data_IF_209523868046
#
_entry.id   IF_209523868046
#
_cell.length_a   1.000
_cell.length_b   1.000
_cell.length_c   1.000
_cell.angle_alpha   90.00
_cell.angle_beta   90.00
_cell.angle_gamma   90.00
#
_symmetry.space_group_name_H-M   'P 1'
#
loop_
_entity.id
_entity.type
_entity.pdbx_description
1 polymer ?
#
# COMPACT_ATOMS: atom_id res chain seq x y z
N UNK A 1 10.79 -14.96 0.01
CA UNK A 1 10.49 -16.31 1.14
C UNK A 1 9.26 -16.17 1.67
N UNK A 2 8.75 -16.73 1.81
CA UNK A 2 7.53 -16.16 3.04
C UNK A 2 6.44 -17.57 3.01
N UNK A 3 5.63 -17.66 3.88
CA UNK A 3 4.83 -18.55 4.56
C UNK A 3 4.66 -19.43 2.97
N UNK A 4 3.85 -19.31 2.02
CA UNK A 4 3.85 -20.06 0.72
C UNK A 4 4.42 -21.27 0.62
N UNK A 5 6.32 -21.30 1.47
CA UNK A 5 6.75 -23.01 1.39
C UNK A 5 5.91 -23.42 2.47
N UNK A 6 5.74 -23.03 3.05
CA UNK A 6 4.83 -23.75 4.33
C UNK A 6 3.58 -24.11 4.51
N UNK A 7 2.25 -23.59 3.46
CA UNK A 7 1.10 -23.51 3.32
C UNK A 7 0.70 -24.73 3.08
N UNK A 8 1.48 -26.04 2.45
CA UNK A 8 0.78 -27.01 2.07
C UNK A 8 0.87 -27.72 3.66
N UNK A 9 1.78 -28.18 4.24
CA UNK A 9 2.23 -28.33 5.35
C UNK A 9 1.13 -27.73 6.45
N UNK A 10 0.84 -26.54 6.57
CA UNK A 10 -0.41 -25.55 7.26
C UNK A 10 -1.71 -26.13 6.82
N UNK A 11 -2.05 -26.27 5.99
CA UNK A 11 -3.28 -26.75 5.38
C UNK A 11 -3.55 -28.31 5.48
N UNK A 12 -2.37 -29.48 5.41
CA UNK A 12 -2.85 -30.37 5.69
C UNK A 12 -2.61 -30.90 7.20
N UNK A 13 -1.71 -30.31 7.98
CA UNK A 13 -1.56 -30.54 9.77
C UNK A 13 -2.46 -29.99 10.31
N UNK A 14 -2.75 -30.55 11.30
CA UNK A 14 -3.28 -29.45 13.01
C UNK A 14 -2.25 -28.58 13.62
N UNK A 15 -2.94 -27.47 13.51
CA UNK A 15 -2.35 -26.41 14.02
C UNK A 15 -1.13 -27.11 15.29
N UNK A 16 -1.54 -27.84 16.26
CA UNK A 16 -0.85 -28.56 17.75
C UNK A 16 -0.24 -29.39 16.96
N UNK A 17 0.05 -29.58 16.01
CA UNK A 17 1.56 -30.85 15.66
C UNK A 17 2.49 -29.61 15.00
N UNK A 18 2.40 -28.63 14.47
CA UNK A 18 3.59 -28.08 13.54
C UNK A 18 3.84 -27.09 14.57
N UNK A 19 3.58 -26.25 15.86
CA UNK A 19 3.82 -25.62 16.74
C UNK A 19 5.44 -25.19 16.59
N UNK A 20 5.92 -26.21 17.02
CA UNK A 20 7.65 -25.60 16.82
C UNK A 20 8.36 -25.39 15.50
N UNK A 21 7.50 -25.74 14.65
CA UNK A 21 8.09 -25.41 13.31
C UNK A 21 8.05 -24.22 12.57
N UNK A 22 6.48 -23.95 12.92
CA UNK A 22 5.89 -22.31 12.58
C UNK A 22 6.80 -21.58 13.80
N UNK A 23 6.99 -21.64 14.93
CA UNK A 23 7.94 -20.75 15.74
C UNK A 23 9.05 -20.37 15.19
N UNK A 24 9.78 -21.46 14.59
CA UNK A 24 11.09 -21.72 14.12
C UNK A 24 10.97 -20.89 12.77
N UNK A 25 10.27 -20.67 12.04
CA UNK A 25 10.10 -20.08 10.84
C UNK A 25 9.95 -19.01 10.95
N UNK A 26 8.94 -18.13 11.99
CA UNK A 26 8.20 -16.73 12.06
C UNK A 26 9.59 -16.28 12.76
N UNK A 27 10.74 -16.85 13.82
CA UNK A 27 11.92 -15.96 14.22
C UNK A 27 13.02 -15.98 13.31
N UNK A 28 13.37 -16.96 12.17
CA UNK A 28 13.46 -16.86 10.77
C UNK A 28 13.68 -15.48 10.25
N UNK A 29 12.08 -15.62 10.08
CA UNK A 29 11.88 -14.77 8.85
C UNK A 29 11.52 -13.42 9.46
N UNK A 30 11.50 -13.45 10.46
CA UNK A 30 11.22 -12.07 11.66
C UNK A 30 12.98 -11.87 11.45
N UNK A 31 14.02 -12.29 11.94
CA UNK A 31 14.99 -12.03 11.99
C UNK A 31 15.64 -11.46 10.66
N UNK A 32 15.20 -12.21 9.45
CA UNK A 32 15.54 -11.72 8.05
C UNK A 32 15.20 -10.42 7.67
N UNK A 33 13.71 -10.14 8.34
CA UNK A 33 13.15 -8.71 7.75
C UNK A 33 13.85 -7.57 8.24
N UNK A 34 14.00 -8.09 10.08
CA UNK A 34 14.76 -7.32 10.30
C UNK A 34 16.45 -6.79 10.30
N UNK A 35 17.23 -7.90 9.72
CA UNK A 35 18.40 -7.24 8.60
C UNK A 35 18.58 -6.71 7.97
N UNK A 36 17.26 -7.19 6.87
CA UNK A 36 16.87 -6.17 5.79
C UNK A 36 16.14 -5.12 6.07
N UNK A 37 15.39 -4.40 7.12
CA UNK A 37 14.92 -3.22 7.32
C UNK A 37 16.10 -2.51 7.93
N UNK A 38 16.78 -2.97 9.41
CA UNK A 38 17.17 -2.17 10.57
C UNK A 38 19.07 -2.74 10.61
N UNK A 39 19.22 -3.58 9.53
CA UNK A 39 20.54 -4.21 9.43
C UNK A 39 21.09 -4.48 10.89
N UNK A 40 20.56 -4.90 12.03
CA UNK A 40 20.96 -4.84 12.99
C UNK A 40 20.78 -4.12 14.26
N UNK A 41 20.45 -2.76 13.26
CA UNK A 41 19.81 -1.60 14.07
C UNK A 41 18.57 -1.31 15.30
N UNK A 42 18.68 -0.23 16.16
CA UNK A 42 17.55 -0.76 17.11
C UNK A 42 15.76 -0.48 16.21
N UNK A 43 15.31 -0.76 17.37
CA UNK A 43 13.49 -0.34 17.09
C UNK A 43 13.29 -0.46 16.35
N UNK A 44 12.96 -2.18 15.16
CA UNK A 44 12.47 -3.32 14.74
C UNK A 44 12.08 -4.41 15.81
N UNK A 45 11.38 -3.94 16.43
CA UNK A 45 10.56 -4.47 18.05
C UNK A 45 9.06 -5.12 17.82
N UNK A 46 8.25 -5.83 18.38
CA UNK A 46 7.42 -6.49 18.29
C UNK A 46 5.80 -5.99 17.24
N UNK A 47 6.02 -4.74 17.88
CA UNK A 47 5.12 -3.58 16.63
C UNK A 47 5.42 -3.70 15.20
N UNK A 48 6.57 -3.52 15.18
CA UNK A 48 7.47 -3.47 13.42
C UNK A 48 6.65 -4.89 12.64
N UNK A 49 7.27 -5.47 13.81
CA UNK A 49 6.94 -7.12 13.12
C UNK A 49 5.73 -7.37 12.74
N UNK A 50 4.58 -7.00 13.90
CA UNK A 50 2.85 -7.27 13.48
C UNK A 50 2.81 -5.94 12.50
N UNK A 51 3.24 -5.28 12.17
CA UNK A 51 3.33 -4.31 11.48
C UNK A 51 3.70 -5.11 10.03
N UNK A 52 4.06 -5.51 9.79
CA UNK A 52 5.20 -5.86 8.34
C UNK A 52 4.43 -7.80 8.07
N UNK A 53 3.82 -8.04 9.21
CA UNK A 53 3.18 -9.42 8.96
C UNK A 53 1.61 -9.02 8.78
N UNK A 54 1.16 -8.30 8.83
CA UNK A 54 0.08 -7.95 7.81
C UNK A 54 -0.78 -8.09 6.57
N UNK A 55 -1.47 -8.24 6.05
CA UNK A 55 -1.82 -8.49 4.76
C UNK A 55 -1.55 -6.91 4.14
N UNK A 56 -0.78 -7.24 2.97
CA UNK A 56 -1.04 -5.64 2.29
C UNK A 56 -1.79 -5.19 2.04
N UNK A 57 -3.18 -5.82 1.94
CA UNK A 57 -4.83 -5.02 2.03
C UNK A 57 -5.27 -4.34 3.38
N UNK A 58 -4.46 -4.60 4.53
CA UNK A 58 -4.64 -4.83 6.05
C UNK A 58 -3.20 -3.28 6.37
N UNK A 59 -2.47 -3.20 5.22
CA UNK A 59 -1.82 -1.83 5.41
C UNK A 59 -0.32 -2.44 5.67
N UNK A 60 0.05 -3.84 5.84
CA UNK A 60 1.44 -4.94 6.47
C UNK A 60 2.09 -4.83 4.91
N UNK A 61 3.26 -5.37 5.06
CA UNK A 61 4.33 -5.89 3.91
C UNK A 61 3.98 -7.12 3.22
N UNK A 62 2.82 -7.62 3.78
CA UNK A 62 2.38 -9.38 3.32
C UNK A 62 3.29 -10.19 3.63
N UNK A 63 3.77 -10.07 4.72
CA UNK A 63 5.25 -11.26 4.94
C UNK A 63 4.61 -11.72 6.02
N UNK A 64 2.81 -12.52 5.77
CA UNK A 64 2.14 -13.29 6.81
C UNK A 64 3.43 -14.39 7.72
N UNK A 65 2.53 -13.99 9.44
CA UNK A 65 3.10 -15.11 10.07
C UNK A 65 2.97 -16.38 10.05
N UNK A 66 3.95 -17.27 9.48
CA UNK A 66 3.21 -18.89 9.82
C UNK A 66 2.28 -19.06 10.99
N UNK A 67 2.51 -18.48 12.29
CA UNK A 67 1.39 -18.53 13.62
C UNK A 67 0.27 -18.17 13.27
N UNK A 68 0.00 -16.75 12.62
CA UNK A 68 -1.25 -16.44 11.89
C UNK A 68 -1.50 -17.54 11.03
N UNK A 69 -1.29 -17.68 10.11
CA UNK A 69 -2.10 -19.19 9.12
C UNK A 69 -2.21 -20.26 9.10
N UNK A 70 -0.97 -20.82 10.44
CA UNK A 70 -1.63 -21.96 10.87
C UNK A 70 -3.52 -21.91 11.94
N UNK A 71 -3.62 -21.15 12.16
CA UNK A 71 -4.60 -21.01 12.97
C UNK A 71 -5.97 -20.95 12.27
N UNK A 72 -6.09 -20.55 10.90
CA UNK A 72 -7.18 -20.69 10.52
C UNK A 72 -6.61 -21.94 8.45
N UNK A 73 -5.72 -22.04 8.52
CA UNK A 73 -5.30 -22.68 7.24
C UNK A 73 -5.63 -24.40 7.02
N UNK A 74 -5.51 -24.64 8.56
CA UNK A 74 -6.17 -26.12 8.21
C UNK A 74 -7.73 -26.47 8.17
N UNK A 75 -8.11 -25.96 9.17
CA UNK A 75 -9.31 -26.14 9.19
C UNK A 75 -10.20 -25.34 8.13
N UNK A 76 -9.75 -23.91 7.07
CA UNK A 76 -9.92 -23.58 6.06
C UNK A 76 -9.82 -24.93 4.72
N UNK A 77 -8.88 -25.55 4.49
CA UNK A 77 -8.39 -26.65 3.64
C UNK A 77 -9.05 -27.93 3.98
N UNK A 78 -9.94 -28.04 5.38
CA UNK A 78 -10.56 -29.39 5.74
C UNK A 78 -12.00 -29.40 4.93
N UNK A 79 -12.50 -27.97 5.48
CA UNK A 79 -13.80 -27.52 4.92
C UNK A 79 -13.41 -27.70 2.96
N UNK A 80 -12.85 -26.99 2.77
CA UNK A 80 -12.67 -26.70 0.77
C UNK A 80 -12.83 -28.47 0.53
N UNK A 81 -12.21 -29.38 1.16
CA UNK A 81 -12.03 -31.11 0.65
C UNK A 81 -13.05 -31.42 0.98
N UNK A 82 -14.27 -30.93 1.96
CA UNK A 82 -15.12 -32.12 2.31
C UNK A 82 -16.16 -32.68 1.16
N UNK A 83 -16.41 -31.82 0.32
CA UNK A 83 -17.30 -33.03 -0.49
C UNK A 83 -15.84 -33.74 -1.69
N UNK A 84 -15.29 -33.25 -1.68
CA UNK A 84 -13.90 -34.21 -2.39
C UNK A 84 -13.98 -35.92 -1.75
N UNK A 85 -13.91 -35.45 -0.18
CA UNK A 85 -13.46 -36.59 0.60
C UNK A 85 -14.61 -37.43 0.61
N UNK A 86 -15.91 -36.70 1.02
CA UNK A 86 -17.14 -37.59 0.76
C UNK A 86 -17.52 -38.76 -0.39
N UNK A 87 -17.22 -37.98 -1.53
CA UNK A 87 -17.12 -38.75 -2.89
C UNK A 87 -16.07 -39.81 -3.06
N UNK A 88 -14.70 -39.58 -2.57
CA UNK A 88 -13.62 -40.88 -2.69
C UNK A 88 -14.34 -41.49 -1.71
N UNK A 89 -14.29 -41.25 -0.07
CA UNK A 89 -14.53 -42.49 0.81
C UNK A 89 -15.85 -42.85 0.53
N UNK A 90 -16.82 -42.69 -0.29
CA UNK A 90 -18.32 -43.34 -0.72
C UNK A 90 -19.18 -43.00 0.84
N UNK A 91 -19.48 -42.36 1.64
CA UNK A 91 -19.60 -42.26 2.60
C UNK A 91 -19.60 -43.41 3.45
N UNK A 92 -19.02 -43.52 4.06
CA UNK A 92 -18.21 -45.10 4.57
C UNK A 92 -18.29 -44.21 5.90
N UNK A 93 -17.68 -43.12 6.07
CA UNK A 93 -17.56 -42.09 7.64
C UNK A 93 -18.62 -41.58 7.90
N UNK A 94 -19.67 -42.18 8.13
CA UNK A 94 -21.16 -41.31 8.89
C UNK A 94 -21.26 -41.19 10.41
N UNK A 95 -20.62 -39.72 10.79
CA UNK A 95 -20.77 -39.72 12.18
C UNK A 95 -20.55 -38.41 12.85
N UNK A 96 -19.04 -38.43 12.87
CA UNK A 96 -18.41 -37.24 13.88
C UNK A 96 -17.89 -36.37 12.88
N UNK A 97 -17.52 -35.21 13.43
CA UNK A 97 -16.07 -34.48 12.76
C UNK A 97 -15.03 -35.23 13.76
N UNK A 98 -13.74 -35.71 12.61
CA UNK A 98 -12.52 -36.19 13.40
C UNK A 98 -11.86 -35.19 14.53
N UNK A 99 -11.47 -35.72 15.31
CA UNK A 99 -10.85 -35.27 17.00
C UNK A 99 -10.04 -33.77 16.57
N UNK A 100 -9.20 -34.39 15.32
CA UNK A 100 -7.89 -32.89 15.12
C UNK A 100 -8.88 -32.25 14.21
N UNK A 101 -9.79 -32.00 13.65
CA UNK A 101 -10.92 -31.40 13.01
C UNK A 101 -11.43 -30.18 14.19
N UNK A 102 -11.92 -31.09 15.11
CA UNK A 102 -12.95 -30.72 16.45
C UNK A 102 -12.24 -29.42 17.11
N UNK A 103 -10.96 -30.42 17.68
CA UNK A 103 -9.90 -29.25 18.24
C UNK A 103 -9.48 -28.53 17.68
N UNK A 104 -9.41 -28.21 16.14
CA UNK A 104 -8.81 -26.93 15.57
C UNK A 104 -10.11 -25.74 15.08
N UNK A 105 -11.07 -26.57 15.03
CA UNK A 105 -12.40 -25.37 15.38
C UNK A 105 -12.46 -24.52 16.60
N UNK A 106 -12.35 -25.69 17.44
CA UNK A 106 -12.42 -25.18 18.71
C UNK A 106 -11.59 -23.87 19.39
N UNK A 107 -9.81 -24.43 18.95
CA UNK A 107 -8.85 -23.10 19.06
C UNK A 107 -9.09 -22.41 18.19
N UNK A 108 -9.81 -22.28 17.17
CA UNK A 108 -9.95 -21.52 16.08
C UNK A 108 -11.57 -20.31 16.32
N UNK A 109 -12.10 -21.08 16.86
CA UNK A 109 -13.19 -19.87 17.50
C UNK A 109 -13.32 -19.51 18.83
N UNK A 110 -12.25 -19.92 19.86
CA UNK A 110 -11.47 -18.96 21.46
C UNK A 110 -10.41 -18.16 20.14
N UNK A 111 -10.09 -17.83 18.92
CA UNK A 111 -9.44 -17.08 18.44
C UNK A 111 -10.44 -15.97 17.52
N UNK A 112 -11.40 -16.33 17.15
CA UNK A 112 -12.73 -15.73 16.32
C UNK A 112 -13.87 -16.30 16.81
N UNK A 113 -14.39 -15.11 18.17
CA UNK A 113 -15.50 -16.27 18.87
C UNK A 113 -16.53 -15.18 18.32
N UNK A 114 -16.55 -14.23 17.24
CA UNK A 114 -18.02 -13.60 16.82
C UNK A 114 -17.59 -13.74 15.22
N UNK A 115 -16.94 -15.07 14.82
CA UNK A 115 -17.47 -15.67 13.63
C UNK A 115 -17.95 -17.13 13.71
N UNK A 116 -19.10 -17.34 13.23
CA UNK A 116 -20.40 -18.24 12.95
C UNK A 116 -19.62 -19.70 12.66
N UNK A 117 -18.66 -20.21 12.83
CA UNK A 117 -18.12 -21.60 12.65
C UNK A 117 -18.76 -22.84 12.40
N UNK A 118 -19.88 -22.58 12.79
CA UNK A 118 -21.02 -23.87 12.67
C UNK A 118 -21.50 -24.23 11.05
N UNK A 119 -21.68 -22.95 10.21
CA UNK A 119 -21.33 -23.29 8.84
C UNK A 119 -19.99 -24.04 8.22
N UNK A 120 -18.87 -23.69 8.96
CA UNK A 120 -18.01 -24.42 8.37
C UNK A 120 -17.70 -25.97 8.19
N UNK A 121 -18.60 -26.70 9.90
CA UNK A 121 -18.46 -28.02 9.88
C UNK A 121 -19.72 -28.91 8.83
N UNK A 122 -20.66 -28.17 8.35
CA UNK A 122 -21.62 -28.78 7.13
C UNK A 122 -21.58 -28.74 6.07
N UNK A 123 -21.29 -29.72 5.57
CA UNK A 123 -21.15 -29.62 3.77
C UNK A 123 -22.60 -28.70 3.42
N UNK A 124 -23.44 -28.68 3.73
CA UNK A 124 -24.89 -28.25 2.71
C UNK A 124 -24.51 -26.45 3.01
N UNK A 125 -23.86 -26.01 4.13
CA UNK A 125 -23.91 -24.56 4.59
C UNK A 125 -22.17 -24.00 4.39
N UNK A 126 -20.67 -24.74 3.94
CA UNK A 126 -19.96 -24.72 3.62
C UNK A 126 -19.27 -23.49 2.90
N UNK A 127 -18.57 -22.74 3.01
CA UNK A 127 -18.37 -21.42 2.31
C UNK A 127 -17.51 -22.42 1.10
N UNK A 128 -17.47 -21.45 -0.15
CA UNK A 128 -16.59 -21.66 -1.36
C UNK A 128 -15.60 -21.46 -1.26
N UNK A 129 -15.17 -19.85 -0.46
CA UNK A 129 -13.47 -19.60 0.11
C UNK A 129 -13.29 -19.60 0.91
N UNK A 130 -13.27 -20.68 2.28
CA UNK A 130 -12.92 -20.76 3.42
C UNK A 130 -11.65 -20.44 3.71
N UNK A 131 -10.65 -20.35 3.17
CA UNK A 131 -9.24 -19.41 3.68
C UNK A 131 -9.62 -18.04 3.40
N UNK A 132 -10.23 -17.63 2.36
CA UNK A 132 -10.29 -16.06 2.37
C UNK A 132 -11.29 -15.20 3.44
N UNK A 133 -12.19 -16.02 3.94
CA UNK A 133 -13.26 -15.92 4.68
C UNK A 133 -12.40 -15.47 6.02
N UNK A 134 -11.83 -16.99 6.31
CA UNK A 134 -11.43 -17.18 7.87
C UNK A 134 -10.18 -16.05 7.55
N UNK A 135 -9.31 -15.81 7.03
CA UNK A 135 -7.69 -15.05 6.80
C UNK A 135 -8.58 -13.62 7.06
N UNK A 136 -9.93 -13.16 6.08
CA UNK A 136 -9.98 -11.91 6.28
C UNK A 136 -11.07 -11.80 7.78
N UNK A 137 -11.37 -12.64 8.15
CA UNK A 137 -11.84 -12.47 9.94
C UNK A 137 -10.73 -12.40 10.68
N UNK A 138 -10.02 -13.15 10.66
CA UNK A 138 -8.55 -13.27 11.76
C UNK A 138 -8.03 -11.63 11.23
N UNK A 139 -7.52 -11.46 10.13
CA UNK A 139 -6.67 -9.96 10.27
C UNK A 139 -7.69 -9.25 10.35
N UNK A 140 -9.09 -8.78 10.05
CA UNK A 140 -9.66 -7.76 10.26
C UNK A 140 -9.70 -7.58 12.20
N UNK A 141 -10.01 -8.72 12.71
CA UNK A 141 -10.00 -9.04 14.24
C UNK A 141 -8.60 -8.15 14.84
N UNK A 142 -7.43 -8.61 14.00
CA UNK A 142 -5.88 -8.27 14.65
C UNK A 142 -5.86 -6.50 14.82
N UNK A 143 -6.32 -6.10 13.02
CA UNK A 143 -6.40 -4.98 13.03
C UNK A 143 -7.10 -4.06 13.82
N UNK A 144 -8.06 -4.39 14.60
CA UNK A 144 -9.05 -3.38 15.30
C UNK A 144 -8.35 -3.95 16.57
N UNK A 145 -7.75 -4.85 16.91
CA UNK A 145 -6.66 -4.91 18.37
C UNK A 145 -5.24 -4.12 18.42
N UNK A 146 -4.78 -4.29 17.28
CA UNK A 146 -3.58 -3.78 17.41
C UNK A 146 -3.26 -2.30 18.25
N UNK A 147 -4.12 -1.62 18.01
CA UNK A 147 -4.50 -0.05 19.05
C UNK A 147 -4.45 -0.51 20.22
N UNK A 148 -4.95 -1.61 21.01
CA UNK A 148 -5.41 -1.85 22.32
C UNK A 148 -4.28 -2.99 23.03
N UNK A 149 -3.37 -3.75 21.67
CA UNK A 149 -2.48 -4.79 22.48
C UNK A 149 -0.93 -3.92 22.48
N UNK A 150 -0.70 -2.58 21.51
CA UNK A 150 0.44 -2.14 21.34
C UNK A 150 0.52 -0.31 22.17
N UNK A 151 -0.92 0.03 22.05
CA UNK A 151 -0.63 1.14 22.76
C UNK A 151 -0.33 2.78 22.06
N UNK A 152 -0.75 2.94 20.61
CA UNK A 152 -0.64 3.21 19.69
C UNK A 152 -0.15 4.47 20.05
N UNK A 153 0.30 5.38 20.14
CA UNK A 153 0.66 6.71 19.67
C UNK A 153 -0.36 7.32 18.71
N UNK A 154 -0.51 8.64 19.06
CA UNK A 154 -1.80 9.22 18.03
C UNK A 154 -0.81 9.31 16.51
N UNK A 155 0.48 9.36 16.55
CA UNK A 155 1.01 9.65 15.14
C UNK A 155 1.37 8.39 14.39
N UNK A 156 1.03 7.18 15.25
CA UNK A 156 1.30 6.02 14.90
C UNK A 156 -0.23 4.93 14.10
N UNK A 157 -1.08 6.13 14.88
CA UNK A 157 -2.28 6.02 14.59
C UNK A 157 -2.67 6.02 13.03
N UNK A 158 -2.33 7.67 12.56
CA UNK A 158 -2.56 7.86 11.58
C UNK A 158 -1.72 7.25 10.43
N UNK A 159 -0.44 7.01 11.09
CA UNK A 159 0.15 6.32 9.47
C UNK A 159 0.18 4.84 9.45
N UNK A 160 -0.41 4.10 10.55
CA UNK A 160 -1.18 3.40 10.45
C UNK A 160 -2.55 2.48 9.14
N UNK A 161 -3.66 4.10 9.35
CA UNK A 161 -4.61 4.60 8.98
C UNK A 161 -4.37 4.88 7.19
N UNK A 162 -3.24 5.59 7.04
CA UNK A 162 -2.71 5.67 5.80
C UNK A 162 -2.14 4.89 5.08
N UNK A 163 -1.10 3.84 5.33
CA UNK A 163 -0.79 2.66 5.31
C UNK A 163 -2.20 1.68 4.85
N UNK A 164 -3.65 1.84 5.26
CA UNK A 164 -4.40 1.18 5.47
C UNK A 164 -5.42 1.66 4.00
N UNK A 165 -5.18 2.69 3.10
CA UNK A 165 -5.65 3.54 2.24
C UNK A 165 -5.65 2.56 0.98
N UNK A 166 -6.80 2.64 0.24
CA UNK A 166 -6.48 2.15 -0.67
C UNK A 166 -5.28 1.99 -2.09
N UNK A 167 -4.38 1.47 -2.00
CA UNK A 167 -3.10 0.96 -3.57
C UNK A 167 -2.24 1.86 -2.63
N UNK A 168 -2.05 2.08 -1.24
CA UNK A 168 -1.11 2.73 -0.51
C UNK A 168 0.16 1.55 -0.47
N UNK A 169 -0.02 0.02 -0.64
CA UNK A 169 0.66 -0.55 -0.45
C UNK A 169 0.97 -1.22 -1.88
N UNK A 170 0.41 -1.06 -3.10
CA UNK A 170 0.93 -1.29 -4.48
C UNK A 170 1.89 -1.53 -4.74
N UNK A 171 2.78 -0.54 -4.61
CA UNK A 171 4.20 -0.44 -5.00
C UNK A 171 5.00 -1.73 -4.55
N UNK A 172 4.39 -2.46 -3.57
CA UNK A 172 5.22 -3.90 -2.89
C UNK A 172 4.81 -5.23 -4.00
N UNK A 173 3.83 -4.34 -5.08
CA UNK A 173 3.62 -5.59 -5.83
C UNK A 173 4.55 -5.68 -7.33
N UNK A 174 4.98 -4.56 -7.12
CA UNK A 174 6.15 -4.18 -8.31
C UNK A 174 6.71 -5.34 -8.71
N UNK A 175 7.21 -5.67 -10.04
CA UNK A 175 8.62 -6.55 -10.34
C UNK A 175 9.40 -5.59 -10.44
N UNK A 176 10.80 -5.78 -10.22
CA UNK A 176 11.87 -4.98 -10.11
C UNK A 176 12.98 -5.41 -11.44
N UNK A 177 12.08 -4.42 -12.16
CA UNK A 177 12.75 -4.28 -13.63
C UNK A 177 13.43 -2.76 -14.06
N UNK A 178 14.52 -3.03 -14.00
CA UNK A 178 15.50 -1.89 -14.43
C UNK A 178 15.21 -0.96 -15.53
N UNK A 179 15.64 -1.60 -16.80
CA UNK A 179 14.75 -1.51 -17.86
C UNK A 179 13.34 -0.06 -17.96
N UNK A 180 12.16 0.12 -16.73
CA UNK A 180 11.04 0.51 -16.63
C UNK A 180 11.46 1.46 -15.31
N UNK A 181 12.80 1.36 -14.87
CA UNK A 181 12.85 1.97 -13.93
C UNK A 181 12.08 1.74 -12.08
N UNK A 182 11.75 0.24 -12.72
CA UNK A 182 11.17 -0.25 -11.46
C UNK A 182 12.22 -0.62 -10.07
N UNK A 183 13.30 -0.34 -9.91
CA UNK A 183 14.51 -0.86 -9.03
C UNK A 183 14.74 0.60 -8.21
N UNK A 184 14.83 -0.19 -6.87
CA UNK A 184 15.34 1.23 -5.65
C UNK A 184 16.70 0.37 -5.62
N UNK A 185 17.87 1.31 -4.74
CA UNK A 185 18.71 0.79 -4.39
C UNK A 185 18.34 0.15 -2.72
N UNK A 186 19.38 -0.30 -2.06
CA UNK A 186 19.14 -1.31 -0.80
C UNK A 186 18.88 -0.02 0.20
N UNK A 187 19.87 1.52 0.33
CA UNK A 187 19.70 2.09 0.78
C UNK A 187 18.09 2.87 0.85
N UNK A 188 17.55 3.03 -0.34
CA UNK A 188 16.29 3.88 -0.90
C UNK A 188 15.05 3.02 -0.22
N UNK A 189 15.31 1.83 -0.68
CA UNK A 189 14.38 0.73 -0.19
C UNK A 189 14.14 0.11 1.39
N UNK A 190 15.32 0.34 2.21
CA UNK A 190 15.67 0.46 3.68
C UNK A 190 14.62 1.92 4.04
N UNK A 191 14.88 2.81 3.58
CA UNK A 191 14.28 4.39 3.74
C UNK A 191 12.79 4.14 3.88
N UNK A 192 12.24 3.80 3.01
CA UNK A 192 10.74 3.58 2.36
C UNK A 192 10.21 2.27 3.52
N UNK A 193 10.80 1.30 4.24
CA UNK A 193 9.91 0.69 5.03
C UNK A 193 10.33 1.16 6.24
N UNK A 194 11.41 1.28 6.85
CA UNK A 194 11.70 2.31 7.66
C UNK A 194 10.45 3.78 8.39
N UNK A 195 10.05 4.05 7.24
CA UNK A 195 9.00 5.25 7.12
C UNK A 195 7.76 4.39 7.58
N UNK A 196 7.47 3.26 6.71
CA UNK A 196 6.42 2.75 6.87
C UNK A 196 6.22 2.13 8.37
N UNK A 197 7.29 1.60 8.78
CA UNK A 197 7.02 0.57 10.03
C UNK A 197 7.21 1.54 11.37
N UNK A 198 7.08 3.07 10.84
CA UNK A 198 7.31 3.95 11.85
C UNK A 198 8.82 3.63 12.86
N UNK A 199 9.44 3.03 12.15
CA UNK A 199 11.11 3.32 12.60
C UNK A 199 11.32 4.64 12.42
N UNK A 200 12.61 5.24 13.55
CA UNK A 200 13.05 6.36 13.24
C UNK A 200 14.43 5.97 12.18
N UNK A 201 14.25 7.90 11.63
CA UNK A 201 15.60 7.38 10.40
C UNK A 201 16.45 8.42 10.72
N UNK A 202 16.56 9.09 11.31
CA UNK A 202 17.31 10.35 12.19
C UNK A 202 17.52 10.15 13.73
N UNK A 203 18.56 10.45 13.96
CA UNK A 203 18.79 10.05 15.42
C UNK A 203 18.30 10.92 16.73
N UNK A 204 18.39 12.05 16.10
CA UNK A 204 17.64 13.17 17.08
C UNK A 204 16.67 13.81 16.46
N UNK A 205 15.77 14.88 16.89
CA UNK A 205 14.74 15.83 16.56
C UNK A 205 15.65 16.75 15.95
N UNK A 206 15.91 17.65 14.93
CA UNK A 206 17.44 18.90 14.64
C UNK A 206 16.55 19.91 13.47
N UNK A 207 16.94 21.01 13.80
CA UNK A 207 16.34 22.01 12.86
C UNK A 207 17.06 21.20 11.33
N UNK A 208 16.06 21.39 10.32
CA UNK A 208 16.19 20.91 9.09
C UNK A 208 17.55 21.37 8.37
N UNK A 209 18.66 20.54 8.33
CA UNK A 209 19.92 21.12 7.43
C UNK A 209 19.74 22.10 6.42
N UNK A 210 18.20 22.06 5.53
CA UNK A 210 18.26 22.45 4.56
C UNK A 210 17.70 23.95 4.80
N UNK A 211 16.41 23.53 5.08
CA UNK A 211 15.47 25.03 5.36
C UNK A 211 15.83 26.13 6.59
N UNK A 212 16.28 25.31 7.79
CA UNK A 212 16.83 25.75 8.74
C UNK A 212 16.16 26.59 9.72
N UNK A 213 14.59 26.85 9.21
CA UNK A 213 13.42 26.79 9.94
C UNK A 213 12.10 26.00 11.19
N UNK A 214 12.44 25.01 10.27
CA UNK A 214 11.60 23.44 10.89
C UNK A 214 11.68 22.19 11.23
N UNK A 215 11.61 21.70 12.08
CA UNK A 215 12.70 20.88 12.99
C UNK A 215 12.03 19.71 11.94
N UNK A 216 13.27 18.98 11.54
CA UNK A 216 13.38 17.45 10.83
C UNK A 216 13.01 16.36 12.20
N UNK A 217 12.06 16.01 12.23
CA UNK A 217 11.96 14.83 12.94
C UNK A 217 12.18 13.24 12.77
N UNK A 218 13.05 12.82 13.87
CA UNK A 218 13.31 11.45 13.64
C UNK A 218 12.92 10.27 12.69
N UNK A 219 11.32 11.16 12.26
CA UNK A 219 11.15 9.84 11.23
C UNK A 219 10.86 10.33 9.98
N UNK A 220 11.33 11.93 9.83
CA UNK A 220 11.44 12.09 8.07
C UNK A 220 10.26 12.89 7.98
N UNK A 221 9.50 13.21 8.73
CA UNK A 221 7.95 13.96 8.14
C UNK A 221 8.30 15.87 7.40
N UNK A 222 9.36 16.04 7.78
CA UNK A 222 9.59 17.30 7.44
C UNK A 222 10.60 17.14 5.74
N UNK A 223 11.55 16.01 5.70
CA UNK A 223 12.25 15.83 4.49
C UNK A 223 11.43 15.55 3.05
N UNK A 224 9.67 15.30 3.53
CA UNK A 224 8.70 15.01 2.60
C UNK A 224 8.39 15.94 1.96
N UNK A 225 8.29 17.41 2.57
CA UNK A 225 6.96 18.45 2.02
C UNK A 225 8.68 19.97 2.57
N UNK A 226 9.36 19.84 2.48
CA UNK A 226 11.00 20.28 2.33
C UNK A 226 10.79 21.22 1.33
N UNK A 227 10.18 22.46 1.29
CA UNK A 227 10.34 23.30 -0.37
C UNK A 227 11.80 23.78 -1.12
N UNK A 228 12.48 24.28 0.22
CA UNK A 228 13.78 24.45 0.49
C UNK A 228 14.75 23.43 -0.48
N UNK A 229 14.16 22.28 -0.35
CA UNK A 229 14.83 21.35 -0.68
C UNK A 229 15.40 21.34 -2.48
N UNK A 230 16.68 21.07 -2.90
CA UNK A 230 17.12 21.01 -3.88
C UNK A 230 16.45 19.65 -4.81
N UNK A 231 15.64 19.89 -5.82
CA UNK A 231 14.99 18.27 -5.78
C UNK A 231 13.63 18.14 -5.42
N UNK A 232 13.06 19.20 -4.21
CA UNK A 232 11.19 18.60 -3.99
C UNK A 232 10.77 18.40 -5.12
N UNK A 233 10.66 18.89 -6.13
CA UNK A 233 10.03 18.48 -7.82
C UNK A 233 9.83 17.07 -8.11
N UNK A 234 11.42 16.36 -7.35
CA UNK A 234 11.79 15.21 -7.99
C UNK A 234 10.43 14.37 -8.02
N UNK A 235 10.26 14.00 -7.21
CA UNK A 235 8.76 12.94 -6.68
C UNK A 235 7.80 13.33 -7.70
N UNK A 236 7.11 14.69 -7.74
CA UNK A 236 6.67 14.98 -8.85
C UNK A 236 6.79 14.75 -9.97
N UNK A 237 8.08 14.96 -10.85
CA UNK A 237 8.65 14.84 -12.42
C UNK A 237 8.72 13.31 -12.50
N UNK A 238 9.07 12.40 -11.35
CA UNK A 238 9.25 11.58 -11.36
C UNK A 238 7.58 10.55 -11.62
N UNK A 239 6.57 10.55 -11.32
CA UNK A 239 4.92 10.28 -10.43
C UNK A 239 4.90 11.17 -12.01
N UNK A 240 4.73 11.94 -13.00
CA UNK A 240 4.59 12.92 -14.42
C UNK A 240 5.08 11.92 -14.88
N UNK A 241 6.01 11.28 -15.17
CA UNK A 241 7.08 10.55 -16.05
C UNK A 241 6.69 9.16 -16.35
N UNK A 242 6.60 8.41 -15.23
CA UNK A 242 5.61 7.49 -15.06
C UNK A 242 4.30 7.44 -15.12
N UNK A 243 3.53 8.60 -14.91
CA UNK A 243 2.18 8.50 -15.86
C UNK A 243 1.83 8.17 -17.22
N UNK A 244 2.69 9.00 -17.61
CA UNK A 244 3.09 9.56 -19.11
C UNK A 244 3.47 8.08 -19.99
N UNK A 245 4.29 7.39 -19.65
CA UNK A 245 4.75 6.19 -19.68
C UNK A 245 3.74 5.44 -19.72
N UNK A 246 2.83 5.33 -18.41
CA UNK A 246 1.43 4.10 -18.56
C UNK A 246 0.90 4.91 -19.57
N UNK A 247 0.31 5.51 -19.74
CA UNK A 247 -0.89 6.35 -21.06
C UNK A 247 -0.32 5.58 -22.37
N UNK A 248 1.22 5.79 -22.41
CA UNK A 248 1.65 5.56 -24.00
C UNK A 248 1.74 3.73 -23.87
N UNK A 249 1.40 3.55 -22.96
CA UNK A 249 1.61 1.91 -23.04
C UNK A 249 -0.09 1.50 -22.75
N UNK A 250 -0.42 2.64 -22.84
CA UNK A 250 -2.16 2.03 -22.93
C UNK A 250 -2.31 2.05 -23.75
N UNK A 251 -1.73 2.70 -24.98
CA UNK A 251 -2.51 3.51 -25.90
C UNK A 251 -2.97 4.86 -26.33
N UNK A 252 -2.84 5.52 -25.18
CA UNK A 252 -3.62 6.71 -24.89
C UNK A 252 -2.58 7.74 -24.91
N UNK A 253 -2.89 8.65 -26.21
CA UNK A 253 -2.19 9.80 -27.06
C UNK A 253 -2.23 10.80 -25.37
N UNK A 254 -0.55 11.12 -25.24
CA UNK A 254 -0.75 12.72 -24.66
C UNK A 254 0.70 13.40 -24.73
N UNK A 255 0.71 13.99 -24.37
CA UNK A 255 2.17 14.96 -24.15
C UNK A 255 2.69 15.74 -22.70
N UNK A 256 3.86 15.56 -22.34
CA UNK A 256 4.16 16.33 -21.47
C UNK A 256 4.83 17.34 -21.83
N UNK A 257 4.40 18.26 -20.55
CA UNK A 257 4.61 19.80 -20.40
C UNK A 257 4.45 20.32 -21.33
N UNK A 258 3.18 20.16 -21.86
CA UNK A 258 2.01 20.63 -22.63
C UNK A 258 2.19 22.25 -22.25
N UNK A 259 2.66 22.97 -23.11
CA UNK A 259 2.36 24.58 -22.98
C UNK A 259 1.01 24.61 -23.38
N UNK A 260 0.51 25.50 -22.47
CA UNK A 260 -1.19 25.94 -21.98
C UNK A 260 -1.16 27.02 -22.05
N UNK A 261 -2.07 28.31 -22.38
CA UNK A 261 -1.84 29.88 -22.10
C UNK A 261 -2.82 30.11 -21.00
N UNK A 262 -3.92 29.29 -20.65
CA UNK A 262 -5.23 29.50 -19.33
C UNK A 262 -4.63 28.69 -18.49
N UNK A 263 -3.92 28.16 -18.22
CA UNK A 263 -3.41 27.45 -16.70
C UNK A 263 -2.68 28.56 -15.66
N UNK A 264 -2.34 29.44 -16.20
CA UNK A 264 -1.47 30.72 -15.30
C UNK A 264 -2.86 30.69 -14.66
N UNK A 265 -2.97 31.08 -13.39
CA UNK A 265 -3.81 31.50 -12.66
C UNK A 265 -3.39 32.96 -12.43
N UNK A 266 -5.01 33.74 -12.91
CA UNK A 266 -4.52 35.25 -12.83
C UNK A 266 -4.28 36.59 -12.18
N UNK A 267 -4.18 35.56 -11.10
CA UNK A 267 -3.72 36.57 -9.75
C UNK A 267 -2.06 36.75 -9.34
N UNK A 268 -1.21 35.41 -10.16
CA UNK A 268 -0.14 35.01 -10.13
C UNK A 268 0.65 36.06 -10.66
N UNK A 269 0.04 36.83 -11.57
CA UNK A 269 0.66 38.14 -12.44
C UNK A 269 1.93 37.66 -13.18
N UNK A 270 2.38 36.62 -13.45
CA UNK A 270 3.28 35.81 -14.57
C UNK A 270 3.07 35.92 -15.40
N UNK A 271 3.94 36.26 -17.02
CA UNK A 271 3.68 36.47 -17.81
C UNK A 271 3.87 35.17 -18.52
N UNK A 272 4.49 33.98 -18.01
CA UNK A 272 4.96 32.47 -19.11
C UNK A 272 3.68 31.78 -18.43
N UNK A 273 3.26 31.15 -19.29
CA UNK A 273 2.32 30.51 -19.96
C UNK A 273 2.60 28.74 -19.01
N UNK A 274 1.43 28.79 -17.89
CA UNK A 274 2.27 27.42 -17.05
C UNK A 274 1.74 26.04 -18.12
N UNK A 275 2.90 25.22 -18.12
CA UNK A 275 2.61 23.77 -19.05
C UNK A 275 1.50 22.94 -17.89
N UNK A 276 0.79 22.03 -18.80
CA UNK A 276 0.05 21.17 -17.87
C UNK A 276 1.01 19.98 -17.77
N UNK A 277 1.09 18.99 -16.53
CA UNK A 277 2.06 18.41 -16.28
C UNK A 277 1.98 17.54 -17.36
N UNK A 278 0.85 16.58 -17.70
CA UNK A 278 0.26 15.97 -18.88
C UNK A 278 -1.17 16.46 -19.51
N UNK A 279 -1.09 16.69 -20.78
CA UNK A 279 -1.83 16.86 -21.64
C UNK A 279 -2.57 15.68 -22.31
N UNK A 280 -3.58 14.82 -21.99
CA UNK A 280 -4.01 13.60 -22.85
C UNK A 280 -5.49 13.99 -23.97
N UNK A 281 -5.05 13.74 -25.04
CA UNK A 281 -5.75 14.21 -26.21
C UNK A 281 -7.12 13.16 -25.98
N UNK A 282 -8.20 14.16 -26.40
CA UNK A 282 -9.49 13.18 -26.82
C UNK A 282 -10.05 12.98 -25.60
N UNK A 283 -9.63 12.90 -24.14
CA UNK A 283 -10.36 12.42 -22.97
C UNK A 283 -11.39 11.88 -22.49
N UNK A 284 -12.76 13.11 -22.83
CA UNK A 284 -13.91 13.38 -22.45
C UNK A 284 -14.89 14.05 -22.65
N UNK A 285 -15.73 13.60 -23.88
CA UNK A 285 -16.41 14.35 -25.02
C UNK A 285 -15.65 14.99 -26.25
N UNK A 286 -14.34 14.29 -26.48
CA UNK A 286 -13.81 15.16 -27.31
C UNK A 286 -12.47 15.99 -27.02
N UNK A 287 -13.02 16.15 -25.84
CA UNK A 287 -12.33 17.24 -25.35
C UNK A 287 -11.04 16.72 -24.43
N UNK A 288 -9.82 17.64 -24.99
CA UNK A 288 -8.36 17.33 -24.10
C UNK A 288 -8.05 17.48 -22.74
N UNK A 289 -7.76 16.60 -21.58
CA UNK A 289 -7.58 16.85 -20.65
C UNK A 289 -6.33 17.21 -20.16
N UNK A 290 -6.00 18.24 -19.25
CA UNK A 290 -5.14 18.98 -18.72
C UNK A 290 -4.97 17.88 -17.38
N UNK A 291 -4.46 17.34 -17.13
CA UNK A 291 -3.39 16.70 -15.99
C UNK A 291 -2.79 17.35 -15.05
N UNK A 292 -2.65 17.82 -14.12
CA UNK A 292 -2.17 18.77 -12.92
C UNK A 292 -1.48 17.75 -11.76
N UNK A 293 -0.57 17.49 -11.22
CA UNK A 293 -0.23 16.57 -10.07
C UNK A 293 0.31 17.44 -9.09
N UNK A 294 0.24 16.83 -7.92
CA UNK A 294 0.15 17.19 -6.78
C UNK A 294 0.42 16.35 -5.58
N UNK A 295 1.66 16.98 -5.18
CA UNK A 295 2.11 15.21 -3.96
C UNK A 295 1.81 15.92 -2.55
N UNK A 296 1.07 15.33 -1.61
CA UNK A 296 1.24 15.98 -0.35
C UNK A 296 1.37 14.85 0.82
N UNK A 297 2.21 15.29 1.93
CA UNK A 297 2.20 14.43 2.96
C UNK A 297 1.32 15.01 3.78
N UNK A 298 0.40 13.99 4.42
CA UNK A 298 -0.87 13.65 4.84
C UNK A 298 -0.67 14.35 6.60
N UNK A 299 0.95 13.77 7.28
CA UNK A 299 0.69 13.97 8.34
C UNK A 299 1.87 15.44 8.55
N UNK A 300 2.06 16.34 7.42
CA UNK A 300 2.15 17.48 7.25
C UNK A 300 1.47 18.48 8.48
N UNK A 301 2.07 19.25 9.60
CA UNK A 301 1.06 20.03 10.40
C UNK A 301 0.31 18.97 11.18
N UNK A 302 0.21 17.80 11.34
CA UNK A 302 -0.37 16.84 12.31
C UNK A 302 -0.14 17.63 13.73
N UNK A 303 -1.30 17.50 14.31
CA UNK A 303 -1.47 18.14 15.90
C UNK A 303 -2.52 16.94 16.79
N UNK A 304 -2.09 15.50 16.23
CA UNK A 304 -2.69 14.55 17.38
C UNK A 304 -4.00 14.28 16.92
N UNK A 305 -5.28 15.23 17.07
CA UNK A 305 -6.29 14.87 17.01
C UNK A 305 -7.42 15.07 15.49
N UNK A 306 -8.23 14.83 15.20
CA UNK A 306 -9.17 14.23 13.99
C UNK A 306 -8.48 13.93 12.66
N UNK A 307 -7.37 13.37 12.65
CA UNK A 307 -6.79 13.09 11.87
C UNK A 307 -7.77 12.26 10.86
N UNK A 308 -7.72 12.17 9.54
CA UNK A 308 -8.30 11.46 8.68
C UNK A 308 -7.84 11.51 7.78
N UNK A 309 -7.57 9.66 7.49
CA UNK A 309 -6.66 9.03 6.36
C UNK A 309 -7.05 9.72 4.91
N UNK A 310 -6.57 10.07 4.03
CA UNK A 310 -6.85 10.76 2.57
C UNK A 310 -7.35 11.95 2.42
N UNK A 311 -7.79 12.64 3.92
CA UNK A 311 -7.97 14.10 4.07
C UNK A 311 -7.30 15.30 2.96
N UNK A 312 -5.81 14.85 3.14
CA UNK A 312 -4.74 16.00 2.29
C UNK A 312 -5.17 15.70 1.07
N UNK A 313 -5.36 14.72 0.56
CA UNK A 313 -5.00 14.39 -0.84
C UNK A 313 -6.51 14.98 -1.44
N UNK A 314 -7.65 14.40 -0.71
CA UNK A 314 -8.70 15.28 -1.03
C UNK A 314 -8.63 16.84 -1.18
N UNK A 315 -8.73 17.35 -0.01
CA UNK A 315 -8.18 18.70 0.08
C UNK A 315 -7.03 19.58 -0.75
N UNK A 316 -6.36 18.85 -1.38
CA UNK A 316 -5.31 19.18 -2.61
C UNK A 316 -6.15 19.58 -4.02
N UNK A 317 -6.58 18.16 -4.24
CA UNK A 317 -7.73 17.51 -5.60
C UNK A 317 -8.47 19.00 -5.60
N UNK A 318 -9.51 19.29 -4.27
CA UNK A 318 -10.40 20.03 -4.55
C UNK A 318 -9.91 21.51 -4.75
N UNK A 319 -8.68 21.82 -4.02
CA UNK A 319 -7.63 23.25 -3.95
C UNK A 319 -7.41 23.11 -5.67
N UNK A 320 -6.72 22.47 -6.36
CA UNK A 320 -6.79 22.62 -7.36
C UNK A 320 -7.73 22.67 -8.41
N UNK A 321 -8.77 21.69 -8.25
CA UNK A 321 -10.13 22.11 -9.03
C UNK A 321 -10.52 23.83 -8.93
N UNK A 322 -10.67 24.26 -7.57
CA UNK A 322 -11.37 25.61 -7.65
C UNK A 322 -10.07 26.59 -8.36
N UNK A 323 -8.88 26.03 -8.66
CA UNK A 323 -7.89 27.03 -9.03
C UNK A 323 -7.75 26.97 -10.36
N UNK A 324 -8.51 26.27 -11.06
CA UNK A 324 -7.87 25.64 -12.54
C UNK A 324 -8.89 24.95 -13.64
N UNK A 325 -9.87 24.92 -12.70
CA UNK A 325 -11.19 24.21 -13.60
C UNK A 325 -11.87 25.20 -14.77
N UNK A 326 -12.29 26.27 -14.29
CA UNK A 326 -12.91 27.44 -14.94
C UNK A 326 -12.18 27.49 -16.07
N UNK A 327 -10.91 27.70 -16.11
CA UNK A 327 -9.96 28.34 -16.90
C UNK A 327 -9.97 27.44 -17.76
N UNK A 328 -10.16 26.39 -17.82
CA UNK A 328 -9.92 24.32 -18.39
C UNK A 328 -11.31 24.61 -19.39
N UNK A 329 -12.46 25.10 -19.02
CA UNK A 329 -13.69 24.80 -18.92
C UNK A 329 -13.74 26.03 -20.32
N UNK A 330 -13.31 27.09 -19.82
CA UNK A 330 -13.83 28.29 -20.89
C UNK A 330 -12.71 28.14 -22.19
N UNK A 331 -11.66 27.41 -22.40
CA UNK A 331 -10.86 27.16 -23.20
C UNK A 331 -11.26 25.78 -23.55
N UNK A 332 -12.45 24.95 -23.46
CA UNK A 332 -12.55 23.71 -24.26
C UNK A 332 -12.29 22.64 -23.54
N UNK A 333 -11.30 22.72 -22.26
CA UNK A 333 -10.16 21.63 -21.75
C UNK A 333 -11.51 20.65 -21.04
N UNK A 334 -10.95 19.65 -20.64
CA UNK A 334 -11.23 19.17 -19.06
C UNK A 334 -10.22 19.12 -18.17
N UNK A 335 -10.42 19.50 -16.95
CA UNK A 335 -9.31 19.70 -16.33
C UNK A 335 -9.29 18.69 -15.19
N UNK A 336 -8.31 17.75 -14.82
CA UNK A 336 -7.91 16.50 -14.23
C UNK A 336 -6.72 16.89 -12.66
N UNK A 337 -7.11 17.20 -11.83
CA UNK A 337 -6.33 17.03 -10.26
C UNK A 337 -5.66 15.45 -10.31
N UNK A 338 -4.31 15.68 -10.38
CA UNK A 338 -3.94 14.19 -9.87
C UNK A 338 -3.08 14.15 -8.86
N UNK A 339 -3.90 14.31 -7.65
CA UNK A 339 -3.77 14.35 -6.31
C UNK A 339 -3.07 13.10 -5.32
N UNK A 340 -1.87 12.97 -5.03
CA UNK A 340 -1.67 11.60 -4.56
C UNK A 340 -0.92 11.95 -2.98
N UNK A 341 -0.45 11.35 -1.69
CA UNK A 341 0.54 11.59 -1.03
C UNK A 341 1.63 10.45 -0.86
N UNK A 342 2.13 10.82 0.29
CA UNK A 342 3.51 10.32 0.63
C UNK A 342 3.60 8.54 1.00
N UNK A 343 2.31 8.48 1.62
CA UNK A 343 1.88 7.05 1.26
C UNK A 343 1.45 6.03 0.64
N UNK A 344 1.30 6.98 -0.50
CA UNK A 344 0.71 6.27 -1.95
C UNK A 344 -1.13 6.67 -2.42
N UNK A 345 -1.45 7.11 -1.11
CA UNK A 345 -3.10 7.07 -1.18
C UNK A 345 -3.22 8.23 -2.48
N UNK A 346 -4.17 7.86 -3.38
CA UNK A 346 -4.58 9.02 -5.07
C UNK A 346 -6.47 9.47 -4.18
N UNK A 347 -6.18 10.49 -4.64
CA UNK A 347 -7.60 11.27 -4.45
C UNK A 347 -8.78 10.95 -5.36
N UNK A 348 -10.01 10.63 -5.13
CA UNK A 348 -11.07 10.10 -6.05
C UNK A 348 -11.02 10.37 -7.61
N UNK A 349 -10.57 11.27 -7.78
CA UNK A 349 -10.25 11.77 -9.51
C UNK A 349 -9.05 10.88 -10.33
N UNK A 350 -7.92 11.34 -9.15
CA UNK A 350 -6.93 10.37 -9.41
C UNK A 350 -7.44 8.78 -10.18
N UNK A 351 -7.89 8.54 -8.72
CA UNK A 351 -8.28 6.82 -8.40
C UNK A 351 -8.98 6.43 -10.02
N UNK A 352 -9.75 7.25 -9.83
CA UNK A 352 -11.41 7.24 -11.22
C UNK A 352 -10.21 7.48 -12.44
N UNK A 353 -9.52 8.11 -12.73
CA UNK A 353 -8.28 8.10 -14.35
C UNK A 353 -7.67 6.53 -13.94
N UNK A 354 -6.63 6.32 -13.19
CA UNK A 354 -6.34 5.44 -13.49
C UNK A 354 -7.24 3.91 -13.65
N UNK A 355 -8.39 3.83 -12.97
CA UNK A 355 -8.95 2.82 -13.54
C UNK A 355 -8.80 2.60 -14.81
N UNK A 356 -9.73 3.83 -15.19
CA UNK A 356 -9.94 3.91 -16.87
C UNK A 356 -9.03 3.57 -17.55
N UNK A 357 -7.69 4.23 -17.57
CA UNK A 357 -6.19 3.60 -18.12
C UNK A 357 -5.95 2.82 -17.76
N UNK A 358 -6.56 1.97 -16.79
CA UNK A 358 -6.40 0.67 -16.56
C UNK A 358 -7.08 -0.40 -17.60
N UNK A 359 -8.41 0.03 -17.51
CA UNK A 359 -9.70 -0.52 -18.55
C UNK A 359 -8.95 -0.51 -20.10
N UNK A 360 -8.24 0.50 -20.48
CA UNK A 360 -7.83 0.97 -21.84
C UNK A 360 -6.63 -0.08 -21.97
N UNK A 361 -5.23 0.17 -21.40
CA UNK A 361 -4.16 -1.26 -20.99
C UNK A 361 -4.80 -1.97 -21.16
N UNK A 362 -5.80 -2.92 -20.60
CA UNK A 362 -6.47 -4.02 -20.41
C UNK A 362 -6.87 -4.48 -21.79
N UNK A 363 -7.40 -3.45 -22.59
CA UNK A 363 -8.17 -3.88 -23.81
C UNK A 363 -7.05 -4.02 -25.09
N UNK A 364 -5.78 -3.46 -24.56
CA UNK A 364 -5.10 -3.42 -25.49
C UNK A 364 -4.00 -4.23 -25.38
N UNK A 365 -3.87 -4.95 -24.05
CA UNK A 365 -3.07 -5.80 -23.50
C UNK A 365 -2.97 -7.17 -24.35
N UNK A 366 -1.95 -8.24 -25.44
CA UNK A 366 -1.33 -8.55 -25.55
C UNK A 366 -1.23 -9.89 -24.90
N UNK A 367 -0.58 -9.55 -23.69
CA UNK A 367 -0.87 -10.57 -22.70
C UNK A 367 -1.01 -10.71 -21.45
N UNK A 368 -1.62 -11.59 -20.32
CA UNK A 368 -1.78 -10.98 -19.48
C UNK A 368 -1.40 -9.95 -18.41
N UNK A 369 -2.06 -8.99 -18.25
CA UNK A 369 -1.19 -7.66 -17.62
C UNK A 369 -2.39 -7.59 -16.24
N UNK A 370 -0.89 -7.84 -15.36
CA UNK A 370 -1.77 -8.28 -13.93
C UNK A 370 -3.08 -6.85 -13.76
N UNK A 371 -3.70 -7.73 -12.70
CA UNK A 371 -5.25 -6.23 -12.87
C UNK A 371 -5.11 -5.01 -11.75
N UNK A 372 -3.80 -4.58 -11.30
CA UNK A 372 -3.27 -3.74 -11.24
C UNK A 372 -2.12 -2.87 -10.85
N UNK A 373 -1.87 -3.05 -12.46
CA UNK A 373 -0.37 -2.60 -12.99
C UNK A 373 0.08 -1.39 -12.95
N UNK A 374 -0.98 -0.58 -13.65
CA UNK A 374 -1.28 0.82 -13.47
C UNK A 374 -0.95 1.28 -12.06
N UNK A 375 -1.78 0.87 -11.12
CA UNK A 375 -1.70 1.41 -9.69
C UNK A 375 -0.32 1.06 -8.83
N UNK A 376 0.04 -0.02 -9.36
CA UNK A 376 1.67 -0.64 -8.56
C UNK A 376 2.76 0.42 -9.41
N UNK A 377 2.17 0.59 -10.87
CA UNK A 377 3.82 1.70 -11.60
C UNK A 377 3.70 2.99 -10.78
N UNK A 378 2.56 3.81 -10.61
CA UNK A 378 2.46 4.58 -10.06
C UNK A 378 2.72 5.11 -8.50
N UNK A 379 2.53 4.04 -7.70
CA UNK A 379 2.95 3.72 -6.19
C UNK A 379 4.38 3.88 -6.49
N UNK A 380 4.77 2.92 -7.49
CA UNK A 380 6.05 2.22 -7.12
C UNK A 380 7.07 4.07 -7.29
N UNK A 381 6.63 4.77 -8.49
CA UNK A 381 7.48 6.40 -8.41
C UNK A 381 7.12 7.26 -7.35
N UNK A 382 5.81 6.86 -6.78
CA UNK A 382 5.10 8.00 -5.76
C UNK A 382 6.50 7.36 -4.49
N UNK A 383 6.82 6.02 -3.72
CA UNK A 383 7.73 5.45 -3.08
C UNK A 383 8.60 6.07 -3.52
N UNK A 384 9.27 5.81 -4.70
CA UNK A 384 10.75 5.70 -5.32
C UNK A 384 11.43 7.37 -5.32
N UNK A 385 10.21 8.45 -5.28
CA UNK A 385 10.38 9.83 -5.00
C UNK A 385 10.52 10.30 -3.28
N UNK A 386 9.43 9.07 -2.78
CA UNK A 386 9.63 9.44 -0.95
C UNK A 386 11.63 8.69 -0.77
N UNK A 387 11.27 7.73 -1.00
CA UNK A 387 12.89 6.85 -0.58
C UNK A 387 14.19 8.31 -0.78
N UNK A 388 14.21 8.23 -2.39
CA UNK A 388 15.05 9.99 -2.63
C UNK A 388 14.96 10.85 -1.74
N UNK A 389 13.84 11.78 -1.55
CA UNK A 389 13.72 12.50 -0.47
C UNK A 389 14.42 12.41 1.20
N UNK A 390 13.86 11.13 1.37
CA UNK A 390 14.46 10.42 2.69
C UNK A 390 16.28 10.26 2.92
N UNK A 391 16.76 9.80 1.32
CA UNK A 391 17.83 9.39 1.79
C UNK A 391 18.43 10.73 1.67
N UNK A 392 18.58 11.51 0.68
CA UNK A 392 19.06 12.85 0.55
C UNK A 392 19.39 13.70 1.88
N UNK A 393 18.75 13.24 2.80
CA UNK A 393 18.95 14.00 4.63
C UNK A 393 19.63 12.99 5.34
N UNK A 394 20.32 11.78 4.98
CA UNK A 394 20.81 10.41 5.79
C UNK A 394 21.93 10.98 6.33
N UNK A 395 22.47 10.90 7.58
CA UNK A 395 23.55 10.89 8.04
C UNK A 395 24.39 10.38 6.94
N UNK A 396 25.63 11.12 6.92
CA UNK A 396 26.85 10.41 5.95
C UNK A 396 27.32 9.46 6.18
N UNK A 397 27.55 8.09 7.60
CA UNK A 397 27.88 6.90 7.97
C UNK A 397 26.58 5.90 7.99
N UNK A 398 25.20 6.84 7.45
CA UNK A 398 23.78 6.02 7.13
C UNK A 398 23.91 5.29 5.81
N UNK A 399 24.87 6.24 4.40
CA UNK A 399 24.92 6.07 3.19
C UNK A 399 25.44 4.95 3.18
#
# INVERSE_FOLDING_TARGET
MGVAKLIFGLRTCQPSYVGAAVTLFDEGLRQAIDDIVVGGGPFFGDLQWRLASLPIKEGGLGLLSAGDVSSFAFVASRVQSLELQDHILRACCMGDLDSDFRAALDGLQAVLPDVDLGGFANKSTAPREPQTILASAFYGKTVKEINGVFGLSPRQKAVFDCLRAPHAQDFLTVIPIEGLGQCMSAVEYRSVLKYRLMIPLYPEDEPCPVCRKVCLDSFGEHALHCKELPGFKYRHDLVRDVLFDVLKRAGIAAKKEAPVNFLTDPKEGRSSLRPADVLVFGWSGGKHACIDLTGVSPLAGFRGSGFVSGQATQKAEAGKISKHEQACIDNQHAFLPFAFDTFGCLAPVASGFLKRVQKAALAHATVSVGHSYVFSRVGFAIQKGVAAQLVARLPTHDL
#
